data_IF_027126497554
#
_entry.id   IF_027126497554
#
_cell.length_a   1.000
_cell.length_b   1.000
_cell.length_c   1.000
_cell.angle_alpha   90.00
_cell.angle_beta   90.00
_cell.angle_gamma   90.00
#
_symmetry.space_group_name_H-M   'P 1'
#
loop_
_entity.id
_entity.type
_entity.pdbx_description
1 polymer ?
#
# COMPACT_ATOMS: atom_id res chain seq x y z
N UNK A 1 -12.17 -19.57 -8.53
CA UNK A 1 -10.79 -19.53 -8.51
C UNK A 1 -10.46 -18.81 -8.60
N UNK A 2 -9.64 -17.65 -7.87
CA UNK A 2 -9.44 -16.16 -8.30
C UNK A 2 -7.77 -16.31 -8.05
N UNK A 3 -7.36 -15.50 -9.24
CA UNK A 3 -5.74 -15.20 -8.98
C UNK A 3 -5.07 -14.10 -9.45
N UNK A 4 -3.65 -14.24 -8.79
CA UNK A 4 -2.83 -12.64 -8.90
C UNK A 4 -1.53 -12.49 -9.24
N UNK A 5 -0.75 -12.18 -9.86
CA UNK A 5 0.78 -12.35 -10.41
C UNK A 5 1.22 -11.68 -9.24
N UNK A 6 2.39 -11.88 -8.24
CA UNK A 6 3.18 -11.18 -7.18
C UNK A 6 4.28 -10.55 -7.95
N UNK A 7 4.46 -9.51 -8.51
CA UNK A 7 5.71 -8.90 -8.41
C UNK A 7 6.22 -8.12 -7.37
N UNK A 8 7.42 -7.79 -7.64
CA UNK A 8 8.53 -7.43 -6.51
C UNK A 8 9.52 -6.81 -7.12
N UNK A 9 9.95 -5.15 -6.49
CA UNK A 9 11.13 -4.57 -7.73
C UNK A 9 12.50 -4.92 -6.29
N UNK A 10 13.12 -5.73 -7.01
CA UNK A 10 14.59 -6.22 -6.02
C UNK A 10 15.30 -4.90 -6.01
N UNK A 11 16.53 -5.33 -4.71
CA UNK A 11 17.06 -4.34 -4.05
C UNK A 11 18.18 -3.10 -5.36
N UNK A 12 17.73 -2.25 -5.42
CA UNK A 12 18.62 -1.12 -6.36
C UNK A 12 17.77 -1.18 -7.29
N UNK A 13 16.37 -2.16 -7.79
CA UNK A 13 15.98 -1.96 -8.91
C UNK A 13 14.97 -0.96 -8.97
N UNK A 14 14.34 -0.39 -10.14
CA UNK A 14 13.24 0.88 -10.37
C UNK A 14 11.86 0.09 -10.68
N UNK A 15 12.07 -1.29 -11.61
CA UNK A 15 11.19 -2.34 -12.21
C UNK A 15 10.97 -3.25 -11.96
N UNK A 16 9.42 -3.50 -11.50
CA UNK A 16 9.15 -4.80 -11.18
C UNK A 16 9.80 -6.33 -11.74
N UNK A 17 9.70 -7.29 -11.31
CA UNK A 17 10.09 -8.43 -11.84
C UNK A 17 8.77 -9.00 -11.15
N UNK A 18 7.97 -10.14 -12.00
CA UNK A 18 7.28 -11.31 -11.12
C UNK A 18 8.21 -12.36 -10.72
N UNK A 19 8.07 -12.40 -9.46
CA UNK A 19 8.04 -13.22 -8.17
C UNK A 19 7.35 -14.62 -8.34
N UNK A 20 5.83 -14.80 -8.27
CA UNK A 20 5.65 -15.80 -8.54
C UNK A 20 3.74 -15.38 -8.61
N UNK A 21 3.15 -16.25 -8.80
CA UNK A 21 1.54 -16.69 -8.73
C UNK A 21 0.49 -17.13 -7.71
N UNK A 22 -0.40 -16.30 -6.95
CA UNK A 22 -0.97 -16.24 -5.58
C UNK A 22 -2.19 -17.19 -6.37
N UNK A 23 -2.89 -17.90 -5.58
CA UNK A 23 -4.12 -18.41 -5.66
C UNK A 23 -5.24 -18.06 -4.94
N UNK A 24 -6.33 -17.42 -4.72
CA UNK A 24 -7.40 -18.18 -4.01
C UNK A 24 -8.25 -19.17 -4.11
N UNK A 25 -8.62 -20.03 -3.45
CA UNK A 25 -10.04 -20.99 -3.40
C UNK A 25 -10.81 -20.86 -2.27
N UNK A 26 -11.99 -21.14 -1.92
CA UNK A 26 -12.62 -21.34 -1.10
C UNK A 26 -13.20 -22.67 -0.61
N UNK A 27 -13.07 -23.43 0.00
CA UNK A 27 -13.27 -24.61 0.21
C UNK A 27 -15.07 -24.79 0.21
N UNK A 28 -15.47 -26.46 0.35
CA UNK A 28 -17.00 -26.21 0.61
C UNK A 28 -17.58 -26.05 2.09
N UNK A 29 -16.38 -25.96 2.62
CA UNK A 29 -16.70 -25.32 4.27
C UNK A 29 -16.68 -23.52 4.69
N UNK A 30 -16.49 -23.00 3.06
CA UNK A 30 -16.59 -21.55 3.18
C UNK A 30 -15.08 -20.61 3.73
N UNK A 31 -14.32 -22.07 3.93
CA UNK A 31 -13.05 -21.59 4.28
C UNK A 31 -11.51 -21.25 3.31
N UNK A 32 -11.28 -19.59 2.92
CA UNK A 32 -10.52 -19.46 2.40
C UNK A 32 -9.43 -19.95 2.85
N UNK A 33 -8.73 -20.49 1.31
CA UNK A 33 -7.38 -21.37 1.38
C UNK A 33 -6.45 -20.54 -0.13
N UNK A 34 -5.60 -19.72 0.64
CA UNK A 34 -4.37 -19.06 -0.33
C UNK A 34 -3.38 -20.63 -0.64
N UNK A 35 -2.70 -19.92 -2.02
CA UNK A 35 -1.50 -20.84 -2.23
C UNK A 35 -0.69 -19.28 -3.28
N UNK A 36 0.35 -19.96 -3.05
CA UNK A 36 1.26 -19.55 -3.52
C UNK A 36 2.66 -20.46 -4.21
N UNK A 37 3.09 -19.92 -5.27
CA UNK A 37 4.41 -20.92 -5.71
C UNK A 37 5.16 -19.46 -6.65
N UNK A 38 6.57 -19.21 -6.22
CA UNK A 38 7.08 -19.15 -7.13
C UNK A 38 7.72 -18.99 -8.48
N UNK A 39 8.05 -18.29 -9.29
CA UNK A 39 8.55 -18.68 -10.51
C UNK A 39 9.64 -18.97 -11.05
N UNK A 40 9.74 -20.40 -11.57
CA UNK A 40 10.77 -20.94 -12.01
C UNK A 40 11.75 -19.83 -12.22
N UNK A 41 11.72 -19.20 -13.47
CA UNK A 41 12.44 -17.88 -13.55
C UNK A 41 13.45 -17.21 -12.72
N UNK A 42 11.75 -16.35 -11.53
CA UNK A 42 12.27 -15.98 -10.63
C UNK A 42 13.62 -16.49 -9.41
N UNK A 43 13.12 -18.37 -9.26
CA UNK A 43 14.07 -18.56 -8.50
C UNK A 43 15.32 -19.32 -8.69
N UNK A 44 15.43 -19.26 -9.91
CA UNK A 44 16.47 -18.99 -11.02
C UNK A 44 17.29 -17.36 -11.81
N UNK A 45 16.90 -16.42 -10.54
CA UNK A 45 17.60 -14.95 -10.86
C UNK A 45 18.14 -14.87 -9.88
N UNK A 46 19.70 -14.87 -10.48
CA UNK A 46 20.60 -14.54 -9.32
C UNK A 46 20.22 -13.79 -8.20
N UNK A 47 19.69 -12.60 -8.35
CA UNK A 47 19.48 -11.15 -7.48
C UNK A 47 18.05 -11.74 -6.46
N UNK A 48 17.21 -12.89 -7.11
CA UNK A 48 16.12 -12.96 -6.41
C UNK A 48 16.15 -13.21 -4.84
N UNK A 49 15.45 -13.37 -4.34
CA UNK A 49 15.01 -12.79 -2.90
C UNK A 49 13.55 -12.98 -2.25
N UNK A 50 13.71 -13.88 -0.96
CA UNK A 50 12.56 -14.06 -0.43
C UNK A 50 11.24 -13.60 -0.17
N UNK A 51 9.92 -13.26 -0.39
CA UNK A 51 8.91 -12.41 -0.33
C UNK A 51 9.09 -12.47 1.29
N UNK A 52 9.14 -13.15 2.17
CA UNK A 52 9.17 -13.19 3.38
C UNK A 52 10.14 -13.94 4.05
N UNK A 53 10.89 -13.60 4.97
CA UNK A 53 12.17 -14.87 5.46
C UNK A 53 11.76 -15.98 5.94
N UNK A 54 10.75 -16.03 6.36
CA UNK A 54 9.54 -16.58 7.80
C UNK A 54 9.18 -17.67 7.04
N UNK A 55 7.70 -17.09 6.39
CA UNK A 55 7.13 -18.13 5.57
C UNK A 55 6.87 -18.23 4.39
N UNK A 56 7.52 -17.74 3.19
CA UNK A 56 7.34 -17.68 2.20
C UNK A 56 8.86 -17.77 1.37
N UNK A 57 10.22 -18.74 2.03
CA UNK A 57 11.36 -18.32 1.74
C UNK A 57 11.49 -19.36 -0.19
N UNK A 58 12.39 -18.75 -0.54
CA UNK A 58 12.93 -19.33 -1.88
C UNK A 58 12.80 -21.17 -2.16
N UNK A 59 11.92 -21.57 -2.61
CA UNK A 59 12.01 -22.86 -2.77
C UNK A 59 10.69 -23.19 -3.88
N UNK A 60 11.11 -24.41 -4.58
CA UNK A 60 10.21 -25.10 -5.43
C UNK A 60 9.22 -25.72 -5.03
N UNK A 61 8.23 -25.02 -4.24
CA UNK A 61 7.01 -25.90 -3.53
C UNK A 61 6.09 -24.74 -3.45
N UNK A 62 4.67 -25.19 -3.29
CA UNK A 62 3.21 -24.88 -3.06
C UNK A 62 3.15 -24.41 -1.72
N UNK A 63 3.02 -22.76 -1.27
CA UNK A 63 3.11 -22.46 -0.19
C UNK A 63 1.54 -22.59 -0.11
N UNK A 64 1.37 -23.01 1.01
CA UNK A 64 -0.66 -22.65 1.36
C UNK A 64 -0.75 -22.27 2.58
N UNK A 65 -1.80 -21.42 3.13
CA UNK A 65 -2.53 -21.10 3.88
C UNK A 65 -3.98 -20.59 3.98
N UNK A 66 -4.62 -20.84 5.33
CA UNK A 66 -5.78 -20.62 5.55
C UNK A 66 -6.24 -19.49 6.98
N UNK A 67 -4.95 -18.76 6.97
CA UNK A 67 -4.61 -17.65 8.20
C UNK A 67 -4.93 -16.92 7.18
N UNK A 68 -5.54 -15.47 8.04
CA UNK A 68 -6.01 -13.84 7.37
C UNK A 68 -7.07 -14.13 6.01
N UNK A 69 -7.69 -14.97 6.15
CA UNK A 69 -8.56 -14.96 4.96
C UNK A 69 -8.06 -15.71 3.96
N UNK A 70 -7.30 -16.84 4.17
CA UNK A 70 -6.41 -17.30 3.28
C UNK A 70 -5.63 -16.20 2.53
N UNK A 71 -4.98 -15.00 3.18
CA UNK A 71 -3.83 -14.37 2.05
C UNK A 71 -2.62 -14.39 3.07
N UNK A 72 -1.82 -14.66 2.53
CA UNK A 72 -0.04 -14.91 3.61
C UNK A 72 0.24 -13.11 4.32
N UNK A 73 0.62 -13.48 5.25
CA UNK A 73 0.93 -12.17 5.39
C UNK A 73 1.80 -10.72 4.94
N UNK A 74 3.15 -11.04 4.61
CA UNK A 74 3.60 -10.34 3.48
C UNK A 74 2.73 -10.03 2.50
N UNK A 75 2.08 -10.78 1.32
CA UNK A 75 1.28 -10.13 0.75
C UNK A 75 0.39 -9.20 1.29
N UNK A 76 -0.61 -9.46 2.53
CA UNK A 76 -1.55 -8.47 3.47
C UNK A 76 -0.59 -7.25 3.64
N UNK A 77 0.63 -7.20 3.87
CA UNK A 77 1.25 -6.12 4.27
C UNK A 77 1.38 -4.85 2.89
N UNK A 78 0.95 -5.57 1.84
CA UNK A 78 1.05 -4.66 0.76
C UNK A 78 -0.30 -4.85 0.32
N UNK A 79 -1.41 -5.14 1.11
CA UNK A 79 -3.03 -4.89 0.49
C UNK A 79 -3.14 -3.36 1.10
N UNK A 80 -4.54 -2.94 0.78
CA UNK A 80 -4.90 -1.16 1.16
C UNK A 80 -5.36 -1.63 2.49
N UNK A 81 -5.05 -0.85 3.49
CA UNK A 81 -5.89 -0.76 4.52
C UNK A 81 -7.41 -0.37 4.48
N UNK A 82 -8.04 0.10 5.52
CA UNK A 82 -9.30 0.42 5.45
C UNK A 82 -9.84 1.82 4.54
N UNK A 83 -8.94 2.95 4.86
CA UNK A 83 -8.93 4.33 3.63
C UNK A 83 -8.85 3.57 2.31
N UNK A 84 -7.85 2.74 1.98
CA UNK A 84 -7.76 2.55 0.68
C UNK A 84 -8.84 1.51 0.09
N UNK A 85 -9.38 0.45 0.76
CA UNK A 85 -10.70 -0.39 0.55
C UNK A 85 -11.49 0.81 0.33
N UNK A 86 -11.85 1.97 1.02
CA UNK A 86 -12.92 2.50 0.93
C UNK A 86 -12.91 3.47 -0.26
N UNK A 87 -11.60 3.87 -0.55
CA UNK A 87 -11.32 4.21 -2.02
C UNK A 87 -11.37 3.42 -3.13
N UNK A 88 -10.97 2.29 -3.14
CA UNK A 88 -11.20 1.14 -4.03
C UNK A 88 -12.61 0.45 -4.41
N UNK A 89 -13.70 0.38 -3.07
CA UNK A 89 -15.04 0.33 -3.39
C UNK A 89 -15.55 1.47 -4.01
N UNK A 90 -15.52 2.33 -3.71
CA UNK A 90 -15.81 3.85 -4.51
C UNK A 90 -15.93 3.64 -6.32
N UNK A 91 -14.71 3.60 -6.44
CA UNK A 91 -14.21 3.28 -7.69
C UNK A 91 -14.79 2.31 -8.42
N UNK A 92 -14.56 0.61 -7.75
CA UNK A 92 -14.90 -0.52 -8.19
C UNK A 92 -16.33 -0.65 -8.85
N UNK A 93 -17.39 0.31 -7.86
CA UNK A 93 -18.75 0.22 -8.16
C UNK A 93 -19.21 -1.29 -7.87
N UNK A 94 -18.14 -1.67 -6.79
CA UNK A 94 -18.83 -3.37 -6.88
C UNK A 94 -19.32 -3.23 -5.48
N UNK A 95 -20.24 -4.33 -4.67
CA UNK A 95 -20.77 -4.45 -3.54
C UNK A 95 -19.83 -5.21 -2.16
N UNK A 96 -19.29 -5.95 -3.12
CA UNK A 96 -18.25 -6.94 -2.12
C UNK A 96 -16.73 -7.31 -2.94
N UNK A 97 -15.84 -6.51 -2.52
CA UNK A 97 -14.28 -7.43 -3.37
C UNK A 97 -14.01 -8.17 -2.23
N UNK A 98 -13.49 -9.30 -2.99
CA UNK A 98 -12.79 -10.46 -2.20
C UNK A 98 -11.09 -9.57 -1.61
N UNK A 99 -10.60 -10.83 -0.94
CA UNK A 99 -8.65 -10.22 -1.18
C UNK A 99 -8.24 -9.72 -1.99
N UNK A 100 -8.28 -10.98 -2.95
CA UNK A 100 -7.57 -10.48 -4.61
C UNK A 100 -8.14 -9.47 -5.17
N UNK A 101 -9.18 -9.42 -5.18
CA UNK A 101 -9.84 -7.87 -5.81
C UNK A 101 -8.91 -6.88 -5.26
N UNK A 102 -8.90 -6.40 -3.96
CA UNK A 102 -8.38 -5.23 -3.38
C UNK A 102 -6.86 -5.25 -3.53
N UNK A 103 -5.81 -6.68 -3.65
CA UNK A 103 -4.90 -6.61 -4.00
C UNK A 103 -4.29 -5.96 -5.23
N UNK A 104 -5.49 -6.56 -6.63
CA UNK A 104 -5.33 -6.40 -8.10
C UNK A 104 -5.68 -4.71 -7.82
N UNK A 105 -6.61 -4.13 -6.86
CA UNK A 105 -7.07 -2.53 -7.41
C UNK A 105 -6.33 -1.95 -6.41
N UNK A 106 -5.67 -2.36 -6.47
CA UNK A 106 -4.42 -1.63 -5.54
C UNK A 106 -3.78 -1.19 -6.32
N UNK A 107 -2.95 0.18 -5.90
CA UNK A 107 -2.16 1.29 -6.80
C UNK A 107 -0.60 0.31 -6.57
N UNK A 108 0.06 0.45 -8.05
CA UNK A 108 1.11 -0.27 -7.89
C UNK A 108 2.21 -0.14 -6.29
N UNK A 109 2.58 1.94 -6.09
CA UNK A 109 3.33 2.74 -5.42
C UNK A 109 2.81 1.87 -3.78
N UNK A 110 2.45 0.89 -3.36
CA UNK A 110 2.07 0.20 -2.03
C UNK A 110 3.44 0.43 -1.29
N UNK A 111 3.08 -0.04 0.30
CA UNK A 111 4.29 -0.24 1.24
C UNK A 111 5.13 -1.23 0.71
N UNK A 112 6.61 -1.31 0.76
CA UNK A 112 7.21 -2.20 0.54
C UNK A 112 7.47 -2.27 -0.68
N UNK A 113 8.27 -3.23 -1.35
CA UNK A 113 8.56 -3.98 -2.87
C UNK A 113 7.67 -4.41 -3.40
N UNK A 114 6.58 -5.18 -3.01
CA UNK A 114 5.58 -5.99 -3.53
C UNK A 114 4.61 -5.23 -5.12
N UNK A 115 4.11 -5.96 -5.71
CA UNK A 115 2.82 -5.47 -6.59
C UNK A 115 2.12 -6.53 -7.00
N UNK A 116 0.86 -6.51 -7.57
CA UNK A 116 0.11 -7.07 -8.09
C UNK A 116 -0.66 -7.36 -8.98
N UNK A 117 -0.55 -8.06 -10.27
CA UNK A 117 -1.67 -7.96 -11.48
C UNK A 117 -2.08 -9.24 -12.14
N UNK A 118 -2.65 -8.67 -12.92
CA UNK A 118 -3.73 -10.05 -13.69
C UNK A 118 -2.27 -11.10 -14.68
N UNK A 119 -1.18 -9.98 -15.19
CA UNK A 119 -0.16 -10.42 -16.17
C UNK A 119 1.11 -11.18 -15.31
N UNK A 120 1.70 -12.35 -15.82
CA UNK A 120 2.93 -12.44 -15.55
C UNK A 120 4.27 -11.75 -16.26
N UNK A 121 3.66 -10.42 -16.47
CA UNK A 121 4.54 -9.23 -16.81
C UNK A 121 4.15 -8.67 -16.33
N UNK A 122 4.42 -7.57 -15.57
CA UNK A 122 4.24 -6.64 -14.54
C UNK A 122 4.09 -5.27 -15.27
N UNK A 123 3.42 -4.57 -15.31
CA UNK A 123 3.29 -2.87 -16.07
C UNK A 123 4.08 -2.15 -15.74
N UNK A 124 4.52 -1.55 -16.38
CA UNK A 124 5.47 -0.42 -16.30
C UNK A 124 5.24 -0.12 -15.12
N UNK A 125 6.90 0.85 -13.94
CA UNK A 125 6.52 1.65 -13.15
C UNK A 125 6.00 2.65 -12.83
N UNK A 126 4.92 2.91 -12.28
CA UNK A 126 4.30 4.45 -12.11
C UNK A 126 5.97 5.52 -12.25
N UNK A 127 5.82 6.10 -12.75
CA UNK A 127 6.82 7.74 -12.68
C UNK A 127 6.03 9.30 -12.57
N UNK A 128 4.55 9.27 -12.59
CA UNK A 128 4.05 9.93 -12.17
C UNK A 128 3.06 10.35 -10.75
N UNK A 129 3.50 10.69 -9.98
CA UNK A 129 3.18 11.17 -8.83
C UNK A 129 2.60 12.66 -8.52
N UNK A 130 1.41 12.78 -7.26
CA UNK A 130 0.83 14.21 -7.20
C UNK A 130 1.84 15.01 -7.06
N UNK A 131 1.76 16.77 -7.12
CA UNK A 131 2.81 17.30 -6.47
C UNK A 131 2.59 18.01 -5.38
N UNK A 132 2.98 18.82 -4.67
CA UNK A 132 2.28 19.52 -3.23
C UNK A 132 1.12 20.24 -3.80
N UNK A 133 1.53 20.85 -4.83
CA UNK A 133 0.01 21.85 -5.51
C UNK A 133 -0.92 21.16 -5.29
N UNK A 134 -1.08 19.78 -5.49
CA UNK A 134 -2.63 18.79 -5.44
C UNK A 134 -2.71 18.79 -4.56
N UNK A 135 -2.49 18.72 -2.61
CA UNK A 135 -3.10 18.75 -2.22
C UNK A 135 -4.09 18.77 -1.74
N UNK A 136 -4.71 20.10 -1.99
CA UNK A 136 -6.10 20.79 -1.92
C UNK A 136 -7.00 20.41 -2.52
N UNK A 137 -6.68 19.99 -3.74
CA UNK A 137 -7.63 18.88 -4.93
C UNK A 137 -7.68 17.60 -4.05
N UNK A 138 -7.14 16.85 -4.02
CA UNK A 138 -6.76 15.37 -2.85
C UNK A 138 -7.76 15.93 -1.88
N UNK A 139 -7.32 16.75 -0.79
CA UNK A 139 -8.19 16.85 0.25
C UNK A 139 -9.63 16.83 0.02
N UNK A 140 -9.87 17.80 -1.12
CA UNK A 140 -11.28 17.98 -1.10
C UNK A 140 -12.01 16.65 -1.70
N UNK A 141 -11.53 16.17 -2.79
CA UNK A 141 -11.65 14.86 -3.10
C UNK A 141 -12.03 13.66 -2.05
N UNK A 142 -11.05 13.61 -1.15
CA UNK A 142 -11.36 13.14 0.50
C UNK A 142 -12.14 13.15 0.99
N UNK A 143 -12.73 14.31 1.10
CA UNK A 143 -13.76 14.88 2.10
C UNK A 143 -15.06 14.18 1.42
N UNK A 144 -15.08 14.92 0.22
CA UNK A 144 -16.30 14.22 -0.78
C UNK A 144 -16.62 12.59 -0.74
N UNK A 145 -15.15 11.84 -0.92
CA UNK A 145 -15.35 10.19 -0.46
C UNK A 145 -16.08 9.55 1.14
N UNK A 146 -15.47 10.90 2.23
CA UNK A 146 -15.66 10.19 3.48
C UNK A 146 -17.49 11.00 3.50
N UNK A 147 -17.83 12.16 3.20
CA UNK A 147 -19.28 12.38 2.85
C UNK A 147 -19.73 11.47 2.07
N UNK A 148 -19.24 10.68 1.29
CA UNK A 148 -20.33 9.50 0.01
C UNK A 148 -20.83 10.65 -0.56
N UNK A 149 -20.36 11.80 -0.73
CA UNK A 149 -20.78 12.73 -2.13
C UNK A 149 -20.55 11.84 -3.26
N UNK A 150 -21.40 12.14 -4.48
CA UNK A 150 -20.94 12.05 -5.98
C UNK A 150 -19.57 13.16 -6.75
N UNK A 151 -18.48 12.04 -7.23
CA UNK A 151 -17.72 12.77 -7.20
C UNK A 151 -17.55 12.36 -8.59
N UNK A 152 -17.96 13.65 -9.58
CA UNK A 152 -17.81 13.25 -11.35
C UNK A 152 -16.40 12.47 -11.89
N UNK A 153 -16.99 11.55 -12.67
CA UNK A 153 -15.49 10.82 -13.11
C UNK A 153 -15.61 11.72 -14.56
N UNK A 154 -14.10 12.00 -14.30
CA UNK A 154 -12.98 12.36 -15.10
C UNK A 154 -11.97 12.07 -15.29
N UNK A 155 -10.87 12.20 -16.04
CA UNK A 155 -10.20 11.77 -16.55
C UNK A 155 -9.13 12.35 -14.99
N UNK A 156 -8.94 13.49 -14.93
CA UNK A 156 -8.19 13.77 -13.77
C UNK A 156 -8.69 13.60 -12.68
N UNK A 157 -10.37 13.03 -12.07
CA UNK A 157 -10.04 12.81 -10.82
C UNK A 157 -10.27 10.76 -11.40
N UNK A 158 -9.82 10.43 -12.17
CA UNK A 158 -9.30 9.33 -11.68
C UNK A 158 -8.01 9.12 -11.96
N UNK A 159 -7.09 9.87 -12.09
CA UNK A 159 -6.17 9.82 -11.99
C UNK A 159 -5.14 10.43 -10.34
N UNK A 160 -6.32 11.37 -9.75
CA UNK A 160 -6.82 11.50 -8.48
C UNK A 160 -6.67 10.23 -7.05
N UNK A 161 -8.10 9.91 -8.17
CA UNK A 161 -8.55 8.40 -6.85
C UNK A 161 -7.40 7.19 -7.01
N UNK A 162 -6.84 6.96 -8.56
CA UNK A 162 -5.74 6.28 -8.42
C UNK A 162 -4.43 6.83 -7.29
N UNK A 163 -4.04 7.87 -7.25
CA UNK A 163 -3.48 8.48 -6.04
C UNK A 163 -3.49 8.21 -4.62
N UNK A 164 -5.14 8.41 -4.26
CA UNK A 164 -5.37 7.69 -3.05
C UNK A 164 -5.58 6.69 -2.69
N UNK A 165 -5.10 5.62 -3.37
CA UNK A 165 -4.41 4.33 -3.40
C UNK A 165 -2.97 4.00 -2.87
N UNK A 166 -2.61 5.35 -3.48
CA UNK A 166 -1.03 4.96 -3.53
C UNK A 166 -0.59 4.96 -2.12
N UNK A 167 0.30 3.98 -1.42
CA UNK A 167 0.62 4.17 -0.10
C UNK A 167 -0.17 3.99 1.14
N UNK A 168 -1.25 3.46 0.67
CA UNK A 168 -2.56 2.88 1.65
C UNK A 168 -1.91 1.38 2.27
N UNK A 169 -0.68 0.96 2.48
CA UNK A 169 -0.46 -0.15 3.22
C UNK A 169 0.15 -0.05 4.80
N UNK A 170 -0.68 -0.87 5.58
CA UNK A 170 -0.65 -0.84 7.02
C UNK A 170 -0.83 0.76 7.93
N UNK A 171 -2.60 0.17 8.26
CA UNK A 171 -3.29 0.69 9.21
C UNK A 171 -3.30 2.37 9.29
N UNK A 172 -4.88 2.55 9.89
CA UNK A 172 -5.18 3.96 9.69
C UNK A 172 -7.20 3.88 8.90
N UNK A 173 -7.50 4.61 9.51
CA UNK A 173 -8.90 5.04 8.97
C UNK A 173 -9.10 6.26 8.08
N UNK A 174 -7.89 7.61 8.33
CA UNK A 174 -8.15 8.55 8.03
C UNK A 174 -7.14 8.42 6.31
N UNK A 175 -7.47 9.67 5.80
CA UNK A 175 -7.28 9.72 4.13
C UNK A 175 -5.97 10.34 4.37
N UNK A 176 -5.37 9.63 3.24
CA UNK A 176 -3.86 9.40 2.65
C UNK A 176 -3.68 9.66 1.14
N UNK A 177 -2.88 9.74 1.13
CA UNK A 177 -2.22 10.18 -0.64
C UNK A 177 -1.02 10.27 -0.96
N UNK A 178 -0.07 9.43 -1.89
CA UNK A 178 1.12 10.06 -1.96
C UNK A 178 1.37 11.17 -2.80
N UNK A 179 2.27 12.01 -2.39
CA UNK A 179 3.09 12.83 -3.57
C UNK A 179 4.60 13.02 -3.42
N UNK A 180 4.86 13.53 -4.49
CA UNK A 180 6.22 13.89 -4.26
C UNK A 180 6.27 15.08 -4.25
N UNK A 181 7.65 15.74 -3.61
CA UNK A 181 8.04 16.84 -3.06
C UNK A 181 9.95 16.73 -3.33
N UNK A 182 9.91 17.69 -3.83
CA UNK A 182 11.76 17.87 -3.83
C UNK A 182 12.36 16.74 -3.72
N UNK A 183 11.75 15.74 -4.61
CA UNK A 183 12.59 14.84 -5.21
C UNK A 183 12.88 13.62 -4.18
N UNK A 184 11.80 13.73 -3.48
CA UNK A 184 10.74 12.64 -2.51
C UNK A 184 9.59 11.85 -2.26
N UNK A 185 9.14 11.09 -2.05
CA UNK A 185 8.36 10.32 -2.06
C UNK A 185 7.63 10.57 -0.58
N UNK A 186 6.32 10.94 -0.14
CA UNK A 186 5.83 11.50 0.66
C UNK A 186 4.25 11.21 1.13
N UNK A 187 3.83 10.57 2.14
CA UNK A 187 2.34 10.30 2.53
C UNK A 187 2.45 11.36 3.51
N UNK A 188 1.08 12.04 2.48
CA UNK A 188 -0.04 12.82 2.58
C UNK A 188 -1.34 12.49 3.47
N UNK A 189 -1.03 12.82 4.79
CA UNK A 189 -2.26 12.75 5.65
C UNK A 189 -2.84 13.70 6.08
N UNK A 190 -4.26 13.67 5.75
CA UNK A 190 -5.29 14.72 6.03
C UNK A 190 -6.06 14.45 7.57
N UNK A 191 -6.30 15.95 7.70
CA UNK A 191 -7.45 15.84 8.81
C UNK A 191 -8.67 15.90 8.33
N UNK A 192 -9.17 15.09 9.20
CA UNK A 192 -10.86 15.20 9.10
C UNK A 192 -11.47 16.05 9.99
N UNK A 193 -12.81 16.50 9.18
CA UNK A 193 -13.49 17.97 10.05
C UNK A 193 -13.94 17.38 11.05
N UNK A 194 -14.11 15.95 11.63
CA UNK A 194 -14.91 15.68 12.57
C UNK A 194 -13.95 15.27 13.45
N UNK A 195 -12.46 15.41 13.49
CA UNK A 195 -11.19 15.53 14.32
C UNK A 195 -11.38 16.33 15.89
N UNK A 196 -11.08 15.79 16.79
CA UNK A 196 -11.25 16.69 18.18
C UNK A 196 -10.19 16.91 17.90
N UNK A 197 -9.46 17.26 17.67
CA UNK A 197 -7.87 17.81 17.37
C UNK A 197 -7.03 17.86 15.88
N UNK A 198 -5.94 18.67 15.80
CA UNK A 198 -5.11 18.57 14.91
C UNK A 198 -4.01 17.62 14.88
N UNK A 199 -4.30 16.50 14.27
CA UNK A 199 -3.75 14.92 14.40
C UNK A 199 -2.75 15.24 13.42
N UNK A 200 -2.39 15.62 12.55
CA UNK A 200 -1.60 16.56 11.58
C UNK A 200 -0.17 17.39 12.63
N UNK A 201 -0.65 18.10 13.30
CA UNK A 201 0.40 18.74 14.14
C UNK A 201 0.66 17.51 15.17
N UNK A 202 -0.14 16.68 15.73
CA UNK A 202 0.10 16.47 16.89
C UNK A 202 1.04 15.27 16.30
N UNK A 203 1.04 14.13 15.15
CA UNK A 203 1.35 13.40 14.85
C UNK A 203 3.35 13.99 14.79
N UNK A 204 3.10 15.22 13.83
CA UNK A 204 4.52 15.63 13.49
C UNK A 204 5.52 15.98 15.04
N UNK A 205 4.22 16.27 16.12
CA UNK A 205 5.15 16.57 17.12
C UNK A 205 5.65 15.36 17.91
N UNK A 206 4.87 14.28 17.86
CA UNK A 206 5.35 13.17 18.23
C UNK A 206 6.57 12.84 17.31
N UNK A 207 6.86 12.51 16.40
CA UNK A 207 7.98 12.19 15.46
C UNK A 207 8.75 13.14 15.70
N UNK A 208 8.47 14.44 15.97
CA UNK A 208 10.26 15.61 16.15
C UNK A 208 10.37 14.80 17.21
N UNK A 209 9.47 14.58 18.33
CA UNK A 209 9.86 14.07 19.88
C UNK A 209 10.94 12.54 20.14
N UNK A 210 10.32 11.78 18.88
CA UNK A 210 10.74 10.56 18.63
C UNK A 210 12.18 10.81 18.59
N UNK A 211 12.74 11.49 17.55
CA UNK A 211 13.78 12.23 16.64
C UNK A 211 14.68 12.76 18.01
N UNK A 212 14.21 13.51 18.66
CA UNK A 212 14.68 14.09 20.01
C UNK A 212 15.07 13.17 20.87
N UNK A 213 14.63 12.32 21.50
CA UNK A 213 15.03 11.20 21.77
C UNK A 213 15.79 9.80 21.71
N UNK A 214 16.41 10.43 20.36
CA UNK A 214 17.49 9.15 19.55
C UNK A 214 16.64 8.24 19.21
N UNK A 215 15.24 8.09 19.14
CA UNK A 215 14.54 7.05 18.09
C UNK A 215 14.29 7.73 16.42
N UNK A 216 14.77 6.46 15.53
CA UNK A 216 14.70 6.20 14.21
C UNK A 216 13.63 6.06 13.83
N UNK A 217 12.83 7.68 13.23
CA UNK A 217 11.80 8.02 13.33
C UNK A 217 11.57 8.83 11.72
N UNK A 218 10.48 8.31 10.76
CA UNK A 218 10.60 9.23 9.60
C UNK A 218 10.35 10.52 9.64
N UNK A 219 10.86 11.24 8.47
CA UNK A 219 11.33 12.84 8.46
C UNK A 219 9.75 13.34 8.13
N UNK A 220 9.64 14.15 8.65
CA UNK A 220 8.17 14.92 8.43
C UNK A 220 7.82 16.45 8.55
N UNK A 221 7.02 16.67 7.80
CA UNK A 221 6.43 18.87 7.77
C UNK A 221 5.15 18.52 8.17
N UNK A 222 4.74 19.98 8.59
CA UNK A 222 3.30 19.92 8.22
C UNK A 222 3.57 21.13 7.19
N UNK A 223 2.10 20.86 5.97
CA UNK A 223 2.30 21.77 5.21
C UNK A 223 0.88 22.78 5.25
N UNK A 224 0.62 24.20 4.33
CA UNK A 224 -0.73 24.50 4.49
C UNK A 224 -1.29 24.32 3.39
N UNK A 225 -2.84 23.37 3.20
CA UNK A 225 -3.53 23.00 1.97
C UNK A 225 -4.65 23.11 2.08
N UNK A 226 -5.30 24.44 1.00
CA UNK A 226 -7.22 24.65 1.81
C UNK A 226 -7.00 25.31 3.00
N UNK A 227 -6.03 25.76 3.54
CA UNK A 227 -6.75 26.25 4.73
C UNK A 227 -6.79 25.58 5.70
N UNK A 228 -5.94 24.25 5.47
CA UNK A 228 -6.31 23.06 6.13
C UNK A 228 -4.09 22.77 6.59
N UNK A 229 -4.10 21.80 7.82
CA UNK A 229 -2.52 21.52 7.87
C UNK A 229 -2.81 20.01 7.62
N UNK A 230 -1.78 19.63 7.08
CA UNK A 230 -1.38 18.26 6.28
C UNK A 230 -0.17 17.92 6.76
N UNK A 231 0.17 16.53 7.14
CA UNK A 231 1.26 16.11 7.81
C UNK A 231 1.34 15.68 6.24
N UNK A 232 2.74 15.88 6.00
CA UNK A 232 3.97 14.97 4.85
C UNK A 232 4.76 14.08 5.71
N UNK A 233 4.86 12.67 5.53
CA UNK A 233 5.70 11.68 6.32
C UNK A 233 6.56 11.24 4.88
N UNK A 234 7.61 11.41 5.26
CA UNK A 234 8.41 10.72 3.98
C UNK A 234 8.78 9.41 4.34
N UNK A 235 8.56 9.10 3.39
CA UNK A 235 8.78 7.18 2.50
C UNK A 235 9.69 7.06 2.81
N UNK A 236 10.03 6.22 4.10
CA UNK A 236 11.35 5.60 4.19
C UNK A 236 11.78 4.29 3.18
N UNK A 237 10.67 3.67 2.01
CA UNK A 237 10.52 2.78 1.47
C UNK A 237 10.80 2.81 0.60
N UNK A 238 11.25 3.94 -0.13
CA UNK A 238 11.47 5.01 -1.24
C UNK A 238 12.72 5.65 -1.04
N UNK A 239 13.76 5.43 -2.60
CA UNK A 239 14.73 6.13 -2.50
C UNK A 239 14.89 6.69 -3.93
N UNK A 240 15.34 8.01 -3.87
CA UNK A 240 15.51 8.47 -5.60
C UNK A 240 16.65 8.25 -6.51
N UNK A 241 16.66 7.65 -7.29
CA UNK A 241 17.58 7.51 -8.32
C UNK A 241 17.16 7.77 -9.12
N UNK A 242 18.82 8.02 -10.11
CA UNK A 242 18.40 8.79 -12.18
C UNK A 242 17.02 7.99 -12.70
N UNK A 243 17.03 6.77 -12.31
CA UNK A 243 15.91 5.88 -13.03
C UNK A 243 14.35 6.21 -12.66
N UNK A 244 14.25 6.76 -11.55
CA UNK A 244 12.94 6.80 -10.55
C UNK A 244 13.36 6.44 -8.98
N UNK A 245 12.39 5.59 -7.93
CA UNK A 245 12.32 5.16 -7.35
C UNK A 245 12.90 3.95 -6.97
N UNK A 246 13.93 3.35 -6.03
CA UNK A 246 14.21 1.84 -5.95
C UNK A 246 13.06 2.24 -4.59
N UNK A 247 13.03 0.72 -4.27
CA UNK A 247 12.07 0.27 -3.14
C UNK A 247 12.23 -1.06 -2.30
N UNK A 248 12.98 -0.43 -1.08
CA UNK A 248 12.93 -1.14 0.17
C UNK A 248 11.56 -2.23 0.72
N UNK A 249 12.39 -3.62 0.64
CA UNK A 249 11.31 -4.98 1.39
C UNK A 249 11.14 -4.50 2.55
N UNK A 250 9.59 -4.41 2.74
CA UNK A 250 9.21 -4.92 4.26
C UNK A 250 8.73 -5.77 4.38
N UNK A 251 8.59 -6.25 5.70
CA UNK A 251 7.07 -6.80 6.40
C UNK A 251 7.04 -6.65 7.71
N UNK A 252 5.76 -6.29 7.88
CA UNK A 252 5.17 -5.44 9.61
C UNK A 252 5.46 -6.75 10.49
N UNK A 253 5.89 -6.41 11.76
CA UNK A 253 5.68 -7.14 12.98
C UNK A 253 4.25 -7.77 13.14
N UNK A 254 3.20 -7.33 12.91
CA UNK A 254 1.94 -8.49 12.53
C UNK A 254 2.57 -9.79 11.77
N UNK A 255 2.78 -9.49 10.57
CA UNK A 255 3.55 -10.51 9.82
C UNK A 255 4.68 -11.87 10.43
N UNK A 256 5.35 -10.70 11.40
CA UNK A 256 6.45 -11.29 12.04
C UNK A 256 6.20 -12.66 13.04
N UNK A 257 5.07 -11.80 13.63
CA UNK A 257 4.56 -12.75 14.67
C UNK A 257 3.40 -13.54 14.39
N UNK A 258 2.82 -13.35 13.20
CA UNK A 258 1.78 -14.57 12.28
C UNK A 258 0.82 -14.21 13.25
N UNK A 259 0.25 -12.84 13.75
CA UNK A 259 -0.63 -12.05 14.41
C UNK A 259 -1.90 -11.47 13.35
N UNK A 260 -3.09 -11.14 14.03
CA UNK A 260 -4.36 -10.20 13.04
C UNK A 260 -4.23 -8.85 13.68
N UNK A 261 -4.39 -8.12 12.99
CA UNK A 261 -4.98 -6.83 13.42
C UNK A 261 -6.86 -7.00 13.47
N UNK A 262 -7.30 -6.88 14.41
CA UNK A 262 -8.49 -7.90 14.63
C UNK A 262 -9.22 -6.55 15.63
N UNK A 263 -10.19 -5.80 15.07
CA UNK A 263 -10.94 -4.76 16.05
C UNK A 263 -11.57 -5.46 17.02
N UNK A 264 -11.56 -6.98 17.13
CA UNK A 264 -11.94 -7.38 18.05
C UNK A 264 -11.65 -8.41 19.00
N UNK A 265 -10.18 -8.09 18.69
CA UNK A 265 -8.96 -8.81 19.99
C UNK A 265 -8.84 -7.29 20.73
N UNK A 266 -9.79 -6.57 21.22
CA UNK A 266 -9.45 -5.99 22.11
C UNK A 266 -10.78 -5.90 22.92
#
# INVERSE_FOLDING_TARGET
MAEAFVHITLPGAVEPITAGRFVMETDRTGTSVGRFVYGRRYLAHPDAVEIDPVELKLAPRTYETAALGGVFGALRDASPDYWGRRVIDKHAGKPQLGEIDYLLHSADDRAGALGFGLNAEPPAPRRDFNQTVALEKLQRIADALIADEEVAPDAANQQIQDLLLVGTSMGGARPKAVVEDEGALWIAKFNRQDDRWNSARVEHAMLTLARACGLEAADSKVVLAGGRDVLMVRRFDRERVAAGYTRARMISALTLLRTEDSHRAR
#
